data_IF_595397301627
#
_entry.id   IF_595397301627
#
_cell.length_a   1.000
_cell.length_b   1.000
_cell.length_c   1.000
_cell.angle_alpha   90.00
_cell.angle_beta   90.00
_cell.angle_gamma   90.00
#
_symmetry.space_group_name_H-M   'P 1'
#
loop_
_entity.id
_entity.type
_entity.pdbx_description
1 polymer ?
#
# COMPACT_ATOMS: atom_id res chain seq x y z
N UNK A 1 -28.07 -9.80 -11.86
CA UNK A 1 -29.94 -8.61 -12.64
C UNK A 1 -29.91 -10.11 -13.75
N UNK A 2 -29.24 -10.33 -14.71
CA UNK A 2 -29.30 -10.74 -16.01
C UNK A 2 -29.26 -12.31 -16.02
N UNK A 3 -28.99 -12.76 -15.07
CA UNK A 3 -28.64 -13.79 -14.82
C UNK A 3 -27.36 -14.74 -15.76
N UNK A 4 -26.52 -14.35 -16.08
CA UNK A 4 -25.51 -14.52 -17.30
C UNK A 4 -26.11 -14.51 -18.67
N UNK A 5 -27.43 -13.94 -19.04
CA UNK A 5 -27.61 -13.83 -20.14
C UNK A 5 -26.87 -12.51 -21.09
N UNK A 6 -26.68 -11.49 -20.29
CA UNK A 6 -26.18 -10.27 -20.51
C UNK A 6 -25.20 -9.80 -20.45
N UNK A 7 -23.69 -9.44 -21.54
CA UNK A 7 -22.48 -9.55 -21.18
C UNK A 7 -22.31 -8.09 -21.12
N UNK A 8 -21.32 -7.30 -20.86
CA UNK A 8 -21.03 -5.42 -20.72
C UNK A 8 -19.48 -5.56 -21.14
N UNK A 9 -19.49 -5.93 -22.80
CA UNK A 9 -18.15 -5.77 -23.17
C UNK A 9 -17.55 -3.79 -23.23
N UNK A 10 -17.21 -3.63 -22.03
CA UNK A 10 -16.72 -2.55 -21.88
C UNK A 10 -15.57 -1.53 -21.21
N UNK A 11 -15.01 -0.87 -21.87
CA UNK A 11 -13.34 -0.02 -21.26
C UNK A 11 -13.59 0.70 -21.05
N UNK A 12 -13.55 1.34 -19.91
CA UNK A 12 -13.44 2.83 -19.71
C UNK A 12 -12.07 3.09 -19.13
N UNK A 13 -11.31 4.60 -19.59
CA UNK A 13 -10.11 4.45 -19.38
C UNK A 13 -9.62 5.90 -19.38
N UNK A 14 -8.81 6.31 -18.99
CA UNK A 14 -7.84 7.83 -19.04
C UNK A 14 -6.97 8.14 -17.84
N UNK A 15 -6.60 9.04 -17.49
CA UNK A 15 -5.83 9.36 -16.65
C UNK A 15 -6.28 9.65 -15.18
N UNK A 16 -5.81 8.84 -13.93
CA UNK A 16 -6.49 8.98 -12.93
C UNK A 16 -5.28 9.51 -11.55
N UNK A 17 -5.32 10.10 -10.47
CA UNK A 17 -5.03 10.42 -9.57
C UNK A 17 -4.14 11.60 -9.51
N UNK A 18 -3.03 11.76 -9.31
CA UNK A 18 -2.35 13.34 -9.19
C UNK A 18 -1.81 13.63 -10.31
N UNK A 19 -1.74 14.44 -10.65
CA UNK A 19 -0.74 15.25 -12.22
C UNK A 19 -0.19 16.72 -11.60
N UNK A 20 0.53 17.61 -12.65
CA UNK A 20 1.09 18.60 -12.05
C UNK A 20 0.43 19.78 -12.01
N UNK A 21 0.40 19.86 -10.53
CA UNK A 21 -0.30 21.54 -10.27
C UNK A 21 -1.77 21.91 -10.64
N UNK A 22 -2.78 20.71 -10.71
CA UNK A 22 -3.92 20.63 -11.24
C UNK A 22 -5.35 20.85 -10.15
N UNK A 23 -3.99 20.99 -9.03
CA UNK A 23 -5.16 21.28 -7.98
C UNK A 23 -6.34 19.99 -7.16
N UNK A 24 -7.21 20.43 -6.51
CA UNK A 24 -8.05 19.48 -5.63
C UNK A 24 -8.96 18.84 -6.24
N UNK A 25 -9.56 19.63 -7.74
CA UNK A 25 -10.71 18.96 -8.06
C UNK A 25 -9.95 17.65 -9.58
N UNK A 26 -9.20 17.70 -9.79
CA UNK A 26 -8.49 17.03 -11.25
C UNK A 26 -6.95 16.10 -10.54
N UNK A 27 -6.99 15.55 -9.05
CA UNK A 27 -5.76 15.40 -8.47
C UNK A 27 -6.28 13.79 -8.01
N UNK A 28 -7.77 13.25 -7.98
CA UNK A 28 -8.06 12.40 -7.18
C UNK A 28 -8.01 11.04 -7.50
N UNK A 29 -7.66 10.00 -6.99
CA UNK A 29 -7.46 8.70 -7.55
C UNK A 29 -8.80 7.99 -6.98
N UNK A 30 -9.28 7.38 -8.15
CA UNK A 30 -10.66 6.82 -7.94
C UNK A 30 -10.02 4.95 -7.92
N UNK A 31 -8.99 4.80 -7.38
CA UNK A 31 -8.39 3.05 -7.14
C UNK A 31 -9.58 2.66 -6.34
N UNK A 32 -9.74 3.08 -5.07
CA UNK A 32 -10.58 2.33 -3.79
C UNK A 32 -11.76 2.50 -4.55
N UNK A 33 -12.82 3.32 -5.09
CA UNK A 33 -14.14 3.89 -5.25
C UNK A 33 -14.64 2.49 -6.45
N UNK A 34 -13.38 2.80 -7.84
CA UNK A 34 -14.17 1.36 -8.36
C UNK A 34 -13.63 0.19 -7.92
N UNK A 35 -12.76 0.14 -7.16
CA UNK A 35 -12.66 -1.61 -6.69
C UNK A 35 -13.29 -2.03 -5.61
N UNK A 36 -14.15 -0.97 -5.24
CA UNK A 36 -15.34 -1.54 -4.27
C UNK A 36 -16.30 -2.54 -4.90
N UNK A 37 -16.62 -1.96 -6.23
CA UNK A 37 -18.41 -2.69 -6.96
C UNK A 37 -17.81 -4.04 -7.62
N UNK A 38 -18.45 -4.59 -6.87
CA UNK A 38 -18.84 -5.97 -7.46
C UNK A 38 -19.35 -6.06 -9.22
N UNK A 39 -18.80 -6.72 -10.07
CA UNK A 39 -18.63 -7.06 -11.34
C UNK A 39 -18.08 -6.19 -11.90
N UNK A 40 -17.26 -5.23 -11.66
CA UNK A 40 -16.05 -4.74 -12.30
C UNK A 40 -15.05 -5.12 -12.11
N UNK A 41 -13.90 -5.06 -13.02
CA UNK A 41 -12.19 -5.34 -12.90
C UNK A 41 -11.79 -3.68 -13.17
N UNK A 42 -10.76 -4.12 -12.04
CA UNK A 42 -10.15 -2.30 -12.11
C UNK A 42 -8.54 -2.65 -12.31
N UNK A 43 -8.01 -1.95 -13.25
CA UNK A 43 -6.66 -1.96 -13.34
C UNK A 43 -5.65 -0.83 -13.28
N UNK A 44 -4.31 -0.88 -12.93
CA UNK A 44 -3.66 0.76 -12.72
C UNK A 44 -2.57 0.33 -12.73
N UNK A 45 -1.82 0.03 -14.17
CA UNK A 45 -0.53 -0.46 -14.49
C UNK A 45 0.39 0.49 -14.90
N UNK A 46 1.55 0.37 -14.55
CA UNK A 46 3.03 1.54 -14.71
C UNK A 46 3.46 0.90 -16.15
N UNK A 47 4.38 0.00 -16.04
CA UNK A 47 5.23 -0.07 -17.25
C UNK A 47 4.69 -0.06 -18.61
N UNK A 48 4.90 0.36 -20.01
CA UNK A 48 5.03 0.49 -20.93
C UNK A 48 4.10 -1.29 -21.73
N UNK A 49 5.41 -1.73 -21.54
CA UNK A 49 4.66 -3.46 -21.81
C UNK A 49 3.67 -3.52 -21.09
N UNK A 50 3.26 -3.28 -19.62
CA UNK A 50 2.14 -3.77 -18.90
C UNK A 50 0.93 -2.93 -19.21
N UNK A 51 1.14 -1.50 -19.18
CA UNK A 51 -0.23 -1.08 -20.45
C UNK A 51 -0.79 -1.95 -21.10
N UNK A 52 0.24 -1.84 -22.42
CA UNK A 52 -0.17 -2.54 -23.88
C UNK A 52 -0.95 -4.08 -23.38
N UNK A 53 -0.38 -4.87 -22.62
CA UNK A 53 -1.07 -6.05 -22.40
C UNK A 53 -1.98 -6.33 -21.69
N UNK A 54 -2.16 -5.41 -20.73
CA UNK A 54 -3.84 -5.12 -19.84
C UNK A 54 -4.37 -4.51 -20.64
N UNK A 55 -4.25 -3.34 -21.45
CA UNK A 55 -5.16 -3.10 -22.11
C UNK A 55 -5.58 -3.70 -23.74
N UNK A 56 -5.33 -4.81 -23.95
CA UNK A 56 -5.56 -5.44 -24.96
C UNK A 56 -6.31 -6.41 -23.96
N UNK A 57 -5.89 -6.89 -22.75
CA UNK A 57 -6.97 -8.00 -22.23
C UNK A 57 -8.01 -7.05 -21.58
N UNK A 58 -8.31 -5.91 -21.43
CA UNK A 58 -9.43 -5.74 -21.24
C UNK A 58 -10.66 -5.30 -22.18
N UNK A 59 -9.82 -4.72 -23.57
CA UNK A 59 -10.46 -4.84 -24.80
C UNK A 59 -11.45 -6.35 -24.95
N UNK A 60 -10.65 -7.33 -24.91
CA UNK A 60 -11.21 -8.45 -24.91
C UNK A 60 -11.89 -9.36 -23.91
N UNK A 61 -11.79 -8.09 -22.91
CA UNK A 61 -12.88 -8.98 -21.95
C UNK A 61 -14.79 -8.72 -21.84
N UNK A 62 -15.20 -9.51 -21.84
CA UNK A 62 -16.65 -9.09 -21.64
C UNK A 62 -17.87 -9.31 -20.89
N UNK A 63 -16.77 -7.97 -19.59
CA UNK A 63 -17.37 -7.46 -18.49
C UNK A 63 -16.65 -6.29 -18.54
N UNK A 64 -17.42 -5.16 -17.62
CA UNK A 64 -16.70 -3.29 -17.32
C UNK A 64 -15.33 -3.74 -17.08
N UNK A 65 -14.78 -3.44 -17.98
CA UNK A 65 -13.51 -2.94 -16.90
C UNK A 65 -12.67 -1.47 -16.86
N UNK A 66 -12.58 -1.05 -15.76
CA UNK A 66 -11.76 0.57 -15.82
C UNK A 66 -10.65 0.12 -15.39
N UNK A 67 -9.85 1.26 -16.70
CA UNK A 67 -8.27 1.00 -16.86
C UNK A 67 -8.21 2.69 -16.19
N UNK A 68 -6.97 2.62 -15.39
CA UNK A 68 -6.79 3.78 -14.20
C UNK A 68 -5.64 4.07 -14.73
N UNK A 69 -5.23 5.34 -15.98
CA UNK A 69 -4.09 5.13 -16.25
C UNK A 69 -3.53 6.25 -15.54
N UNK A 70 -2.27 6.91 -15.68
CA UNK A 70 -1.48 8.16 -15.31
C UNK A 70 -1.12 9.38 -15.83
N UNK A 71 -1.39 10.39 -16.24
CA UNK A 71 -0.72 11.43 -16.83
C UNK A 71 0.38 11.63 -16.92
N UNK A 72 1.23 11.64 -15.93
CA UNK A 72 2.90 11.94 -15.51
C UNK A 72 3.02 10.58 -16.28
N UNK A 73 3.09 8.91 -15.99
CA UNK A 73 3.55 8.00 -16.73
C UNK A 73 3.33 8.27 -18.16
N UNK A 74 2.92 9.03 -18.94
CA UNK A 74 2.58 9.06 -20.13
C UNK A 74 4.09 8.97 -20.56
N UNK A 75 4.42 10.31 -20.31
CA UNK A 75 6.08 10.65 -20.56
C UNK A 75 7.38 9.81 -19.97
N UNK A 76 6.89 8.58 -19.60
CA UNK A 76 8.17 7.67 -19.21
C UNK A 76 8.68 6.73 -20.10
N UNK A 77 9.62 6.70 -20.66
CA UNK A 77 10.50 5.78 -21.34
C UNK A 77 10.60 4.39 -20.56
N UNK A 78 10.31 3.10 -21.25
CA UNK A 78 10.48 2.19 -20.31
C UNK A 78 11.26 1.09 -21.42
N UNK A 79 12.51 -0.03 -21.06
CA UNK A 79 12.55 -0.68 -21.61
C UNK A 79 11.59 -2.11 -22.38
N UNK A 80 11.27 -1.96 -23.26
CA UNK A 80 10.26 -3.20 -24.07
C UNK A 80 11.00 -4.25 -24.88
N UNK A 81 11.54 -5.28 -24.59
CA UNK A 81 11.73 -6.19 -25.53
C UNK A 81 11.21 -6.28 -26.86
N UNK A 82 12.01 -6.56 -27.45
CA UNK A 82 11.80 -6.87 -28.98
C UNK A 82 10.63 -8.03 -29.18
N UNK A 83 10.53 -9.13 -28.09
CA UNK A 83 9.71 -10.40 -28.19
C UNK A 83 8.40 -9.75 -28.00
N UNK A 84 7.97 -8.83 -27.41
CA UNK A 84 6.92 -8.59 -26.15
C UNK A 84 6.56 -7.42 -27.72
N UNK A 85 7.16 -6.17 -28.21
CA UNK A 85 7.16 -5.71 -29.37
C UNK A 85 6.34 -6.10 -30.05
N UNK A 86 6.90 -7.00 -30.55
CA UNK A 86 6.88 -7.91 -32.36
C UNK A 86 5.35 -8.60 -31.70
N UNK A 87 5.58 -9.39 -30.52
CA UNK A 87 3.86 -10.39 -30.39
C UNK A 87 3.09 -9.68 -30.40
N UNK A 88 2.16 -9.53 -31.38
CA UNK A 88 0.55 -8.83 -31.53
C UNK A 88 -0.17 -9.57 -30.60
N UNK A 89 -0.04 -11.06 -29.87
CA UNK A 89 -0.31 -11.28 -28.89
C UNK A 89 -0.31 -11.36 -27.96
N UNK A 90 1.02 -10.21 -27.21
CA UNK A 90 0.92 -9.70 -26.06
C UNK A 90 0.13 -9.50 -25.51
N UNK A 91 -0.32 -10.27 -24.36
CA UNK A 91 -1.62 -10.04 -23.31
C UNK A 91 -1.06 -10.23 -21.96
N UNK A 92 -1.43 -10.08 -21.22
CA UNK A 92 -1.30 -10.22 -19.97
C UNK A 92 -2.61 -10.43 -19.04
N UNK A 93 -2.22 -11.24 -17.97
CA UNK A 93 -4.14 -11.84 -17.25
C UNK A 93 -4.13 -10.37 -15.70
N UNK A 94 -5.70 -10.23 -16.37
CA UNK A 94 -6.13 -9.59 -15.40
C UNK A 94 -6.08 -9.97 -13.91
N UNK A 95 -5.76 -9.57 -12.49
CA UNK A 95 -5.96 -9.97 -11.56
C UNK A 95 -4.51 -10.98 -11.47
N UNK A 96 -3.29 -10.51 -12.19
CA UNK A 96 -1.81 -11.10 -11.84
C UNK A 96 -1.31 -10.08 -11.31
N UNK A 97 -0.11 -9.73 -10.39
CA UNK A 97 0.24 -8.79 -9.77
C UNK A 97 1.91 -9.28 -10.17
N UNK A 98 2.83 -8.44 -10.29
CA UNK A 98 3.69 -8.86 -10.66
C UNK A 98 4.99 -8.83 -9.19
N UNK A 99 5.95 -9.61 -9.27
CA UNK A 99 6.91 -9.45 -8.63
C UNK A 99 9.00 -8.24 -9.54
N UNK A 100 8.58 -7.36 -9.79
CA UNK A 100 9.44 -6.58 -10.16
C UNK A 100 10.77 -6.49 -9.91
N UNK A 101 11.18 -6.45 -8.22
CA UNK A 101 12.28 -6.59 -7.55
C UNK A 101 12.01 -7.74 -6.91
N UNK A 102 13.07 -8.97 -6.42
CA UNK A 102 13.14 -9.82 -5.58
C UNK A 102 13.84 -8.84 -4.12
N UNK A 103 13.41 -9.70 -3.10
CA UNK A 103 13.71 -9.23 -1.99
C UNK A 103 13.64 -10.45 -0.72
N UNK A 104 14.23 -10.00 0.52
CA UNK A 104 13.74 -11.08 1.45
C UNK A 104 13.83 -10.48 2.53
N UNK A 105 13.49 -8.94 3.23
CA UNK A 105 13.80 -8.23 4.51
C UNK A 105 12.42 -7.53 4.68
N UNK A 106 11.81 -6.79 3.20
CA UNK A 106 10.19 -6.39 3.69
C UNK A 106 9.87 -6.71 1.83
N UNK A 107 8.78 -6.63 2.14
CA UNK A 107 8.00 -6.56 0.87
C UNK A 107 6.87 -5.35 0.72
N UNK A 108 7.25 -5.01 -0.92
CA UNK A 108 6.98 -3.19 -0.78
C UNK A 108 5.82 -3.19 -2.40
N UNK A 109 4.54 -3.03 -1.80
CA UNK A 109 3.35 -3.07 -2.70
C UNK A 109 3.51 -1.74 -3.37
N UNK A 110 3.15 -1.94 -4.55
CA UNK A 110 2.66 -0.44 -5.38
C UNK A 110 1.91 -0.52 -6.47
N UNK A 111 1.28 0.69 -7.09
CA UNK A 111 0.55 0.25 -8.46
C UNK A 111 0.65 1.68 -8.81
N UNK A 112 0.67 1.89 -10.17
CA UNK A 112 0.26 3.32 -11.12
C UNK A 112 2.02 3.69 -10.70
N UNK A 113 2.10 4.84 -10.67
CA UNK A 113 2.77 6.22 -10.82
C UNK A 113 3.80 5.46 -9.68
N UNK A 114 3.08 5.04 -8.63
CA UNK A 114 4.15 4.96 -6.94
C UNK A 114 4.51 3.94 -7.30
N UNK A 115 4.59 2.74 -8.18
CA UNK A 115 5.77 1.80 -8.54
C UNK A 115 7.13 2.74 -9.11
N UNK A 116 7.55 3.58 -9.53
CA UNK A 116 8.05 4.35 -9.38
C UNK A 116 9.50 4.51 -8.42
N UNK A 117 8.40 5.45 -7.34
CA UNK A 117 9.03 5.43 -5.75
C UNK A 117 9.28 4.77 -5.79
N UNK A 118 8.80 2.95 -5.40
CA UNK A 118 9.08 1.83 -4.56
C UNK A 118 10.16 2.04 -5.15
N UNK A 119 10.43 1.51 -6.42
CA UNK A 119 11.52 0.79 -6.85
C UNK A 119 13.38 2.27 -6.36
N UNK A 120 12.46 3.06 -6.26
CA UNK A 120 13.43 4.12 -6.06
C UNK A 120 13.91 3.95 -4.14
N UNK A 121 12.97 3.64 -3.66
CA UNK A 121 13.07 3.69 -2.05
C UNK A 121 13.83 1.97 -2.23
N UNK A 122 13.47 1.57 -2.89
CA UNK A 122 13.99 0.08 -3.13
C UNK A 122 15.47 -0.13 -3.41
N UNK A 123 16.43 1.02 -4.24
CA UNK A 123 17.13 1.39 -4.42
C UNK A 123 17.95 2.04 -3.13
N UNK A 124 17.62 2.73 -2.35
CA UNK A 124 18.26 3.47 -1.70
C UNK A 124 18.49 2.73 -0.45
N UNK A 125 17.23 1.98 -0.25
CA UNK A 125 17.35 0.46 0.73
C UNK A 125 18.40 -0.31 0.68
N UNK A 126 18.59 -0.38 -0.64
CA UNK A 126 19.58 -1.96 -1.21
C UNK A 126 21.43 -0.83 -0.26
N UNK A 127 21.20 0.39 -0.18
CA UNK A 127 22.80 0.57 0.03
C UNK A 127 23.26 0.84 1.24
N UNK A 128 21.88 0.78 2.39
CA UNK A 128 21.89 0.52 3.81
C UNK A 128 21.84 -1.39 4.09
N UNK A 129 21.68 -2.03 3.18
CA UNK A 129 21.92 -3.24 3.29
C UNK A 129 20.42 -3.90 3.50
N UNK A 130 19.52 -3.56 2.93
CA UNK A 130 18.04 -3.88 3.09
C UNK A 130 17.27 -4.29 1.50
N UNK A 131 16.91 -5.39 1.65
CA UNK A 131 16.60 -6.31 0.59
C UNK A 131 15.28 -6.12 0.04
N UNK A 132 14.46 -5.31 -0.53
CA UNK A 132 13.30 -5.00 -0.31
C UNK A 132 12.51 -5.70 -2.14
N UNK A 133 11.63 -6.22 -1.85
CA UNK A 133 10.86 -6.94 -2.83
C UNK A 133 9.89 -6.15 -2.64
N UNK A 134 9.71 -5.64 -4.65
CA UNK A 134 9.00 -4.85 -5.10
C UNK A 134 7.92 -5.38 -6.11
N UNK A 135 6.60 -5.31 -5.51
CA UNK A 135 5.24 -5.97 -6.55
C UNK A 135 4.41 -5.03 -6.74
N UNK A 136 4.51 -4.73 -8.05
CA UNK A 136 3.39 -3.97 -9.12
C UNK A 136 2.17 -5.06 -9.01
N UNK A 137 0.97 -4.34 -8.15
CA UNK A 137 -0.37 -5.35 -8.09
C UNK A 137 -0.85 -4.93 -9.66
N UNK A 138 -1.02 -4.51 -10.86
CA UNK A 138 -1.30 -4.50 -11.55
C UNK A 138 -2.63 -3.99 -11.82
N UNK A 139 -3.64 -5.00 -11.02
CA UNK A 139 -4.99 -5.19 -11.14
C UNK A 139 -5.32 -5.26 -9.63
N UNK A 140 -6.35 -3.96 -9.16
CA UNK A 140 -6.67 -3.97 -7.76
C UNK A 140 -7.97 -5.11 -7.49
N UNK A 141 -9.25 -4.99 -8.93
CA UNK A 141 -9.91 -6.01 -8.85
C UNK A 141 -10.15 -6.58 -10.03
N UNK A 142 -9.85 -8.17 -9.72
CA UNK A 142 -9.78 -9.02 -8.65
C UNK A 142 -8.28 -8.95 -8.31
N UNK A 143 -8.02 -8.61 -6.81
CA UNK A 143 -6.81 -8.25 -6.23
C UNK A 143 -6.14 -9.88 -6.15
N UNK A 144 -4.55 -9.88 -7.02
CA UNK A 144 -4.11 -10.73 -6.48
C UNK A 144 -3.38 -11.16 -5.67
N UNK A 145 -4.20 -11.46 -4.52
CA UNK A 145 -3.52 -11.81 -2.58
C UNK A 145 -2.68 -12.89 -2.81
N UNK A 146 -2.78 -13.92 -3.71
CA UNK A 146 -1.68 -14.82 -3.41
C UNK A 146 -0.01 -14.36 -3.57
N UNK A 147 0.17 -13.88 -4.77
CA UNK A 147 1.72 -13.25 -4.89
C UNK A 147 2.10 -11.79 -3.47
N UNK A 148 1.35 -11.43 -3.02
CA UNK A 148 1.12 -10.85 -1.84
C UNK A 148 1.55 -11.71 -0.82
N UNK A 149 0.79 -12.77 -0.41
CA UNK A 149 1.12 -13.29 0.75
C UNK A 149 1.98 -14.41 0.53
N UNK A 150 2.48 -14.98 -0.48
CA UNK A 150 3.73 -15.51 -0.99
C UNK A 150 5.33 -14.88 -0.66
N UNK A 151 5.17 -13.60 -1.31
CA UNK A 151 5.96 -12.30 -0.45
C UNK A 151 6.10 -12.45 0.45
N UNK A 152 4.95 -12.18 1.63
CA UNK A 152 5.17 -11.79 2.87
C UNK A 152 5.47 -12.82 3.96
N UNK A 153 5.15 -14.28 3.29
CA UNK A 153 5.88 -15.95 4.12
C UNK A 153 7.26 -15.56 3.48
N UNK A 154 7.99 -14.79 3.01
CA UNK A 154 9.40 -14.96 2.49
C UNK A 154 10.05 -13.43 3.66
N UNK A 155 9.19 -12.56 3.49
CA UNK A 155 9.89 -11.26 3.86
C UNK A 155 9.65 -10.85 5.58
N UNK A 156 8.11 -11.36 5.74
CA UNK A 156 7.89 -11.14 7.05
C UNK A 156 7.39 -9.37 7.69
N UNK A 157 7.29 -8.79 6.64
CA UNK A 157 7.16 -7.66 6.53
C UNK A 157 6.04 -6.85 5.25
N UNK A 158 5.13 -6.08 5.63
CA UNK A 158 4.77 -5.51 4.26
C UNK A 158 4.25 -3.75 4.57
N UNK A 159 4.97 -3.38 3.05
CA UNK A 159 4.97 -1.44 3.24
C UNK A 159 3.77 -1.82 2.13
N UNK A 160 2.87 -1.07 2.29
CA UNK A 160 2.02 -0.87 0.78
C UNK A 160 1.94 0.94 0.55
N UNK A 161 2.12 0.88 -1.18
CA UNK A 161 2.00 2.71 -1.25
C UNK A 161 1.53 2.89 -2.11
N UNK A 162 0.32 3.97 -1.87
CA UNK A 162 -0.47 4.52 -3.05
C UNK A 162 -0.98 6.16 -2.78
N UNK A 163 -1.08 6.53 -4.06
CA UNK A 163 -1.16 8.18 -4.22
C UNK A 163 -2.34 8.78 -3.74
N UNK A 164 -3.31 7.65 -3.78
CA UNK A 164 -5.10 8.15 -3.00
C UNK A 164 -5.14 8.47 -1.38
N UNK A 165 -6.21 8.61 -1.15
CA UNK A 165 -6.13 9.25 0.39
C UNK A 165 -6.25 7.64 1.07
N UNK A 166 -5.68 8.18 2.35
CA UNK A 166 -5.64 7.14 3.28
C UNK A 166 -6.87 6.07 3.73
N UNK A 167 -7.97 7.06 4.32
CA UNK A 167 -9.32 6.15 4.67
C UNK A 167 -9.98 5.40 3.52
N UNK A 168 -10.22 4.13 3.24
CA UNK A 168 -10.36 3.19 2.96
C UNK A 168 -9.45 2.83 1.40
N UNK A 169 -8.18 3.21 1.73
CA UNK A 169 -7.86 3.25 -0.02
C UNK A 169 -7.47 1.74 -0.24
N UNK A 170 -6.50 0.82 -1.32
CA UNK A 170 -6.26 -0.03 -1.37
C UNK A 170 -5.48 -0.51 -0.41
N UNK A 171 -4.21 0.55 -0.10
CA UNK A 171 -3.14 -0.10 1.16
C UNK A 171 -4.43 -1.11 2.19
N UNK A 172 -5.73 -0.15 2.90
CA UNK A 172 -6.77 -0.55 3.81
C UNK A 172 -7.03 -2.50 3.14
N UNK A 173 -7.43 -2.36 2.39
CA UNK A 173 -7.86 -4.01 1.84
C UNK A 173 -6.69 -4.80 1.88
N UNK A 174 -5.49 -4.56 1.63
CA UNK A 174 -4.06 -4.72 1.35
C UNK A 174 -4.41 -5.48 3.32
N UNK A 175 -3.90 -4.49 4.30
CA UNK A 175 -3.52 -4.84 5.55
C UNK A 175 -4.86 -5.68 5.69
N UNK A 176 -6.32 -5.31 5.74
CA UNK A 176 -7.64 -6.54 6.02
C UNK A 176 -7.10 -8.10 5.12
N UNK A 177 -7.00 -8.51 4.05
CA UNK A 177 -6.37 -9.53 3.54
C UNK A 177 -5.46 -10.31 4.28
N UNK A 178 -4.58 -9.26 4.60
CA UNK A 178 -2.88 -9.66 5.02
C UNK A 178 -3.41 -10.33 6.95
N UNK A 179 -3.88 -9.37 7.40
CA UNK A 179 -4.65 -10.22 8.50
C UNK A 179 -5.19 -10.99 8.61
N UNK A 180 -6.03 -11.32 7.76
CA UNK A 180 -6.65 -12.59 7.36
C UNK A 180 -6.14 -14.10 7.25
N UNK A 181 -5.17 -13.56 6.18
CA UNK A 181 -4.79 -14.73 5.50
C UNK A 181 -2.72 -15.12 5.86
N UNK A 182 -2.35 -13.85 6.43
CA UNK A 182 -1.14 -14.09 6.16
C UNK A 182 -0.37 -13.59 7.63
N UNK A 183 -1.36 -13.50 8.43
CA UNK A 183 -0.72 -12.61 10.20
C UNK A 183 0.26 -13.27 10.35
N UNK A 184 0.21 -14.78 10.48
CA UNK A 184 0.99 -15.45 10.93
C UNK A 184 2.44 -15.95 10.41
N UNK A 185 3.02 -14.81 9.09
CA UNK A 185 4.05 -14.52 8.65
C UNK A 185 4.26 -13.19 9.11
N UNK A 186 3.73 -12.13 9.67
CA UNK A 186 3.90 -11.11 9.88
C UNK A 186 4.76 -10.84 11.44
N UNK A 187 5.85 -10.35 11.21
CA UNK A 187 6.77 -9.99 12.37
C UNK A 187 6.40 -8.21 12.91
N UNK A 188 6.04 -7.91 11.81
CA UNK A 188 4.99 -6.56 12.45
C UNK A 188 4.31 -6.10 11.60
N UNK A 189 3.30 -4.48 12.05
CA UNK A 189 1.97 -4.54 11.26
C UNK A 189 2.31 -3.59 10.09
N UNK A 190 1.41 -3.79 8.97
CA UNK A 190 1.36 -3.66 7.67
C UNK A 190 1.20 -2.30 7.48
N UNK A 191 2.56 -1.58 6.68
CA UNK A 191 2.38 0.42 6.87
C UNK A 191 1.69 0.56 5.67
N UNK A 192 1.40 1.68 5.66
CA UNK A 192 0.55 2.37 4.78
C UNK A 192 1.13 4.18 4.22
N UNK A 193 1.53 3.68 2.92
CA UNK A 193 2.16 4.83 2.52
C UNK A 193 0.88 5.60 1.57
N UNK A 194 0.12 6.74 2.01
CA UNK A 194 -0.63 7.17 1.31
C UNK A 194 -0.66 8.66 0.75
N UNK A 195 -1.41 9.17 0.01
CA UNK A 195 -1.49 10.46 -0.21
C UNK A 195 -1.87 11.52 1.18
N UNK A 196 -1.59 12.61 1.93
CA UNK A 196 -2.32 12.96 2.74
C UNK A 196 -3.84 13.51 2.89
N UNK A 197 -4.85 13.49 3.70
CA UNK A 197 -6.22 13.19 3.66
C UNK A 197 -6.38 14.83 3.73
N UNK A 198 -6.46 15.62 2.35
CA UNK A 198 -6.74 16.71 2.31
C UNK A 198 -7.11 16.58 0.83
N UNK A 199 -7.80 17.32 0.08
CA UNK A 199 -7.82 17.98 -1.22
C UNK A 199 -6.41 18.84 -1.71
N UNK A 200 -5.86 18.36 -2.90
CA UNK A 200 -4.60 18.37 -3.15
C UNK A 200 -4.44 20.23 -3.60
N UNK A 201 -3.34 20.49 -3.21
CA UNK A 201 -3.20 22.24 -2.82
C UNK A 201 -2.77 22.20 -4.02
N UNK A 202 -2.73 23.41 -4.68
CA UNK A 202 -2.01 24.07 -5.76
C UNK A 202 -0.52 24.76 -5.47
N UNK A 203 -0.13 24.97 -4.69
CA UNK A 203 1.17 25.39 -4.46
C UNK A 203 1.94 24.03 -4.65
N UNK A 204 3.22 24.31 -4.98
CA UNK A 204 4.39 23.23 -5.49
C UNK A 204 4.82 22.73 -4.50
N UNK A 205 4.91 23.31 -3.12
CA UNK A 205 5.35 23.31 -1.76
C UNK A 205 5.00 22.40 -1.48
N UNK A 206 3.56 22.64 -0.88
CA UNK A 206 2.58 22.17 -0.67
C UNK A 206 1.91 20.54 -1.06
N UNK A 207 1.99 20.70 -2.55
CA UNK A 207 1.37 19.37 -3.41
C UNK A 207 2.54 18.56 -2.85
N UNK A 208 3.92 18.56 -3.27
CA UNK A 208 5.05 17.69 -2.80
C UNK A 208 4.67 17.28 -1.68
N UNK A 209 4.44 17.73 -1.10
CA UNK A 209 4.20 17.04 1.12
C UNK A 209 2.89 16.39 1.09
N UNK A 210 2.17 16.98 0.07
CA UNK A 210 0.51 16.35 -0.26
C UNK A 210 0.24 14.76 -0.41
N UNK A 211 1.72 14.31 -1.50
CA UNK A 211 1.81 13.35 -2.04
C UNK A 211 3.20 12.62 -1.36
N UNK A 212 2.77 10.81 -1.71
CA UNK A 212 4.21 10.24 -1.01
C UNK A 212 5.34 10.39 -1.59
N UNK A 213 6.05 10.57 -1.05
CA UNK A 213 7.56 11.20 -1.60
C UNK A 213 8.45 9.66 -1.09
N UNK A 214 9.69 9.54 -1.97
CA UNK A 214 10.41 8.02 -1.80
C UNK A 214 10.90 7.95 -0.25
N UNK A 215 11.25 9.31 0.28
CA UNK A 215 11.62 9.11 1.39
C UNK A 215 10.69 8.82 2.69
N UNK A 216 9.42 9.19 2.68
CA UNK A 216 8.66 8.50 3.29
C UNK A 216 7.72 6.88 3.29
N UNK A 217 8.48 6.31 1.89
CA UNK A 217 8.85 4.81 2.08
C UNK A 217 9.59 4.42 2.72
N UNK A 218 11.11 4.82 2.37
CA UNK A 218 12.01 4.81 3.60
C UNK A 218 11.45 4.28 4.79
N UNK A 219 11.23 5.82 5.67
CA UNK A 219 11.11 6.17 6.57
C UNK A 219 9.39 5.28 7.40
N UNK A 220 8.51 4.55 6.04
CA UNK A 220 7.98 3.34 6.93
C UNK A 220 8.61 2.06 6.71
N UNK A 221 9.71 1.75 6.04
CA UNK A 221 10.39 0.33 5.96
C UNK A 221 10.84 0.39 7.54
N UNK A 222 11.85 1.83 7.79
CA UNK A 222 12.62 1.64 9.47
C UNK A 222 11.43 2.09 10.42
N UNK A 223 10.10 1.99 10.35
CA UNK A 223 9.54 2.80 11.67
C UNK A 223 9.25 1.58 12.76
N UNK A 224 9.49 0.13 12.09
CA UNK A 224 9.68 -1.14 13.21
C UNK A 224 11.14 -0.90 13.75
N UNK A 225 12.21 -0.44 13.74
CA UNK A 225 13.20 -0.90 13.78
C UNK A 225 13.24 -0.06 15.23
N UNK A 226 13.08 1.59 15.01
CA UNK A 226 12.96 2.05 16.45
C UNK A 226 11.78 1.87 17.20
N UNK A 227 10.53 1.06 17.17
CA UNK A 227 9.43 0.48 17.81
C UNK A 227 10.02 -0.60 18.93
N UNK A 228 11.38 -1.49 18.12
CA UNK A 228 11.66 -2.67 18.49
C UNK A 228 12.68 -2.18 19.55
N UNK A 229 13.63 -0.94 18.69
CA UNK A 229 14.65 -0.81 20.30
C UNK A 229 14.14 0.02 20.75
N UNK A 230 13.11 0.99 21.05
CA UNK A 230 12.45 1.41 22.24
C UNK A 230 11.59 0.31 23.19
N UNK A 231 10.87 -0.39 22.75
CA UNK A 231 10.16 -1.83 23.32
C UNK A 231 11.82 -2.68 23.88
N UNK A 232 12.06 -2.85 23.24
CA UNK A 232 13.70 -3.23 24.09
C UNK A 232 14.25 -3.18 25.17
N UNK A 233 14.96 -1.24 24.99
CA UNK A 233 15.15 0.16 26.00
C UNK A 233 13.92 -0.22 26.87
N UNK A 234 12.76 0.12 26.90
CA UNK A 234 11.76 -0.17 28.22
C UNK A 234 12.05 -1.65 29.03
N UNK A 235 11.41 -2.58 28.65
CA UNK A 235 12.05 -3.88 28.81
C UNK A 235 13.36 -4.04 29.52
N UNK A 236 14.49 -3.82 28.90
CA UNK A 236 15.70 -3.54 29.89
C UNK A 236 15.54 -2.71 30.83
N UNK A 237 15.20 -1.33 31.13
CA UNK A 237 14.64 -0.40 32.59
C UNK A 237 13.45 -1.25 33.01
N UNK A 238 12.91 -1.95 33.04
CA UNK A 238 11.79 -2.95 34.14
C UNK A 238 12.82 -4.01 34.77
N UNK A 239 13.86 -4.91 34.13
CA UNK A 239 14.67 -6.09 34.66
C UNK A 239 15.85 -5.29 35.48
N UNK A 240 16.12 -3.92 35.24
CA UNK A 240 17.37 -3.13 35.92
C UNK A 240 16.77 -2.96 37.23
N UNK A 241 15.61 -2.47 37.56
CA UNK A 241 14.24 -1.69 38.20
C UNK A 241 14.10 -3.09 39.29
N UNK A 242 13.94 -4.20 38.64
CA UNK A 242 13.43 -5.19 39.49
C UNK A 242 14.79 -5.97 40.26
N UNK A 243 15.96 -5.79 39.87
CA UNK A 243 16.94 -6.20 40.03
C UNK A 243 17.88 -5.06 41.03
N UNK A 244 17.35 -4.15 41.56
CA UNK A 244 17.57 -2.90 43.05
C UNK A 244 16.31 -3.05 43.71
N UNK A 245 15.65 -3.79 43.85
CA UNK A 245 14.78 -4.07 44.49
C UNK A 245 14.16 -4.59 45.98
N UNK A 246 15.58 -6.10 45.79
CA UNK A 246 14.95 -7.31 46.45
C UNK A 246 15.25 -7.05 47.95
N UNK A 247 15.21 -5.93 48.42
CA UNK A 247 15.32 -6.06 49.96
C UNK A 247 14.25 -5.33 50.71
N UNK A 248 12.87 -5.90 50.50
CA UNK A 248 11.72 -5.42 51.29
C UNK A 248 11.11 -6.74 51.44
N UNK A 249 11.24 -6.77 52.78
CA UNK A 249 10.62 -7.73 53.83
C UNK A 249 9.32 -7.67 53.81
N UNK A 250 8.38 -8.93 53.79
CA UNK A 250 6.62 -8.71 54.22
C UNK A 250 6.12 -8.30 54.84
N UNK A 251 5.60 -7.11 54.92
CA UNK A 251 4.65 -6.72 55.97
C UNK A 251 3.58 -5.28 56.03
N UNK A 252 2.35 -5.59 55.50
CA UNK A 252 1.44 -4.37 55.42
C UNK A 252 0.77 -4.91 53.86
N UNK A 253 -0.06 -5.59 53.53
CA UNK A 253 -0.81 -5.68 52.77
C UNK A 253 -2.25 -5.25 53.87
N UNK A 254 -2.89 -4.13 53.92
CA UNK A 254 -4.38 -3.76 53.91
C UNK A 254 -4.69 -2.56 53.51
N UNK A 255 -5.68 -2.10 53.44
CA UNK A 255 -6.54 -1.28 53.32
C UNK A 255 -6.14 -0.18 52.44
N UNK A 256 -6.94 -0.39 50.86
CA UNK A 256 -7.85 0.96 50.63
C UNK A 256 -8.50 0.42 49.53
N UNK A 257 -9.67 -0.13 49.05
CA UNK A 257 -10.50 0.17 47.67
C UNK A 257 -11.54 1.44 48.22
N UNK A 258 -11.64 2.28 46.80
CA UNK A 258 -12.95 2.95 47.03
C UNK A 258 -12.79 4.31 46.81
N UNK A 259 -12.80 4.91 45.63
CA UNK A 259 -13.04 6.41 45.59
C UNK A 259 -13.99 6.36 44.07
N UNK A 260 -15.43 6.71 44.34
CA UNK A 260 -16.38 6.92 43.99
C UNK A 260 -16.20 8.46 42.96
N UNK A 261 -16.45 8.37 41.62
CA UNK A 261 -16.35 9.98 41.30
C UNK A 261 -17.72 10.08 40.81
N UNK A 262 -18.64 10.90 41.17
CA UNK A 262 -19.60 11.71 41.08
C UNK A 262 -19.06 13.02 39.53
N UNK A 263 -20.31 12.54 38.42
CA UNK A 263 -20.05 13.65 37.37
C UNK A 263 -21.38 14.81 37.79
N UNK A 264 -20.98 16.26 37.84
CA UNK A 264 -21.73 17.42 38.02
C UNK A 264 -21.87 18.01 36.70
N UNK A 265 -22.96 17.95 36.01
CA UNK A 265 -22.70 18.34 34.83
C UNK A 265 -23.18 19.97 35.08
N UNK A 266 -21.99 21.16 34.63
CA UNK A 266 -22.91 22.48 34.33
C UNK A 266 -21.63 23.34 33.63
N UNK A 267 -21.86 23.45 32.44
CA UNK A 267 -20.78 24.32 31.75
C UNK A 267 -21.09 24.82 30.55
N UNK A 268 -21.65 26.09 29.81
CA UNK A 268 -22.70 25.78 29.08
C UNK A 268 -21.86 25.93 27.71
#
# INVERSE_FOLDING_TARGET
>A
MSGGQLGCPIVFRGPNGAAARVAAQHSQCFASWYSHIPGLKVIAPYFASDCRGLLKAAIRDLSPVIFLENEIAYGHEHEVSDSELSNKDYLLEIGKAAVIREGKDVTITAFSLKLMDALNAADLLSGEGIEAEVIDLRTLRPLDTQTVINSIQKTNRLVSVEEGWPFAGIGAELSAVVMEQGFDYLDAPVMRVTGKDIPLPYAANLEKKALPQVEDIVEAVHQRDDELLNRNTATNRHTAAALTSSNCSPSSYRDSFAVSLSIDPANK
#
